data_IF_866053874058
#
_entry.id   IF_866053874058
#
_cell.length_a   1.000
_cell.length_b   1.000
_cell.length_c   1.000
_cell.angle_alpha   90.00
_cell.angle_beta   90.00
_cell.angle_gamma   90.00
#
_symmetry.space_group_name_H-M   'P 1'
#
loop_
_entity.id
_entity.type
_entity.pdbx_description
1 polymer ?
#
# COMPACT_ATOMS: atom_id res chain seq x y z
N UNK A 1 -24.27 6.30 -21.85
CA UNK A 1 -24.10 5.14 -20.82
C UNK A 1 -23.75 5.89 -19.67
N UNK A 2 -22.91 5.25 -18.66
CA UNK A 2 -22.13 6.21 -17.56
C UNK A 2 -20.68 6.16 -17.52
N UNK A 3 -20.29 7.79 -17.39
CA UNK A 3 -18.87 7.24 -17.23
C UNK A 3 -18.52 6.90 -15.79
N UNK A 4 -17.40 5.98 -15.45
CA UNK A 4 -17.20 5.15 -14.23
C UNK A 4 -15.56 5.27 -13.66
N UNK A 5 -15.02 5.49 -12.79
CA UNK A 5 -13.90 5.56 -12.69
C UNK A 5 -13.36 4.17 -11.54
N UNK A 6 -11.90 3.89 -11.65
CA UNK A 6 -11.47 2.47 -11.10
C UNK A 6 -10.48 2.87 -10.22
N UNK A 7 -10.29 2.10 -9.07
CA UNK A 7 -9.47 1.84 -7.84
C UNK A 7 -9.18 1.14 -7.42
N UNK A 8 -7.46 1.15 -7.08
CA UNK A 8 -7.07 -0.35 -6.67
C UNK A 8 -6.45 -0.04 -5.47
N UNK A 9 -6.38 -0.92 -4.64
CA UNK A 9 -5.92 -1.42 -2.99
C UNK A 9 -4.92 -2.47 -3.41
N UNK A 10 -3.79 -1.36 -3.21
CA UNK A 10 -2.49 -2.56 -2.70
C UNK A 10 -1.77 -2.36 -1.20
N UNK A 11 -0.84 -3.12 -0.66
CA UNK A 11 0.10 -3.19 0.15
C UNK A 11 0.96 -2.54 -0.47
N UNK A 12 1.61 -1.94 0.21
CA UNK A 12 3.49 -1.42 -0.25
C UNK A 12 4.31 -1.77 0.48
N UNK A 13 5.55 -1.96 -0.17
CA UNK A 13 7.00 -2.08 0.67
C UNK A 13 7.79 -1.73 -0.19
N UNK A 14 8.03 -0.91 0.07
CA UNK A 14 9.16 0.08 -0.71
C UNK A 14 10.10 0.50 0.64
N UNK A 15 11.58 -0.03 -0.38
CA UNK A 15 12.88 0.44 0.15
C UNK A 15 13.80 0.95 -0.30
N UNK A 16 15.38 1.13 -0.18
CA UNK A 16 16.01 2.12 -1.20
C UNK A 16 16.72 1.00 -2.19
N UNK A 17 16.24 -0.03 -1.90
CA UNK A 17 16.74 -0.98 -2.74
C UNK A 17 15.79 -2.77 -2.47
N UNK A 18 15.91 -3.10 -3.97
CA UNK A 18 14.85 -4.29 -4.22
C UNK A 18 15.54 -5.85 -3.12
N UNK A 19 16.67 -5.97 -2.66
CA UNK A 19 17.19 -6.63 -1.78
C UNK A 19 16.44 -6.44 -0.49
N UNK A 20 16.01 -5.02 -0.12
CA UNK A 20 16.15 -4.64 1.27
C UNK A 20 14.79 -4.55 1.00
N UNK A 21 13.61 -4.28 -0.06
CA UNK A 21 12.01 -4.22 -0.24
C UNK A 21 11.66 -5.92 -0.06
N UNK A 22 12.47 -7.11 -0.52
CA UNK A 22 11.81 -8.56 -0.19
C UNK A 22 12.29 -8.90 1.28
N UNK A 23 13.62 -8.25 1.71
CA UNK A 23 13.71 -8.52 3.15
C UNK A 23 12.16 -7.87 4.00
N UNK A 24 12.08 -7.03 3.83
CA UNK A 24 11.01 -6.36 4.57
C UNK A 24 9.82 -7.76 4.41
N UNK A 25 9.42 -7.71 3.08
CA UNK A 25 8.51 -8.66 3.02
C UNK A 25 8.69 -9.91 3.78
N UNK A 26 9.49 -10.96 3.63
CA UNK A 26 9.84 -11.76 4.40
C UNK A 26 10.14 -11.67 6.20
N UNK A 27 10.81 -10.61 6.62
CA UNK A 27 10.43 -10.34 7.95
C UNK A 27 8.84 -10.23 7.92
N UNK A 28 8.24 -9.09 7.42
CA UNK A 28 6.52 -9.12 7.73
C UNK A 28 5.78 -10.22 7.97
N UNK A 29 6.31 -11.59 7.08
CA UNK A 29 5.61 -12.60 7.76
C UNK A 29 6.30 -13.80 8.30
N UNK A 30 7.75 -13.68 9.10
CA UNK A 30 8.61 -14.65 9.86
C UNK A 30 8.21 -15.09 10.73
N UNK A 31 7.46 -14.35 11.89
CA UNK A 31 6.36 -15.22 12.86
C UNK A 31 4.76 -15.63 12.30
N UNK A 32 4.57 -15.79 11.60
CA UNK A 32 3.30 -16.19 10.97
C UNK A 32 3.79 -17.95 11.50
N UNK A 33 2.93 -18.35 11.86
CA UNK A 33 2.93 -20.21 11.86
C UNK A 33 2.62 -21.02 10.44
N UNK A 34 2.71 -22.37 10.48
CA UNK A 34 1.88 -22.76 9.53
C UNK A 34 0.29 -23.41 9.83
N UNK A 35 0.16 -23.68 11.49
CA UNK A 35 -0.93 -23.36 11.67
C UNK A 35 -1.48 -22.11 11.97
N UNK A 36 -1.36 -21.10 11.84
CA UNK A 36 -2.00 -19.30 11.64
C UNK A 36 -2.31 -19.34 9.98
N UNK A 37 -1.62 -19.60 9.40
CA UNK A 37 -2.11 -19.66 7.57
C UNK A 37 -2.85 -20.72 7.05
N UNK A 38 -2.90 -22.08 7.88
CA UNK A 38 -4.39 -22.97 8.11
C UNK A 38 -5.37 -22.45 7.85
N UNK A 39 -5.72 -21.69 9.52
CA UNK A 39 -6.52 -21.36 10.10
C UNK A 39 -7.21 -20.11 9.27
N UNK A 40 -6.18 -19.15 9.48
CA UNK A 40 -6.81 -18.26 8.21
C UNK A 40 -7.29 -18.37 6.71
N UNK A 41 -6.63 -19.45 6.08
CA UNK A 41 -7.27 -19.93 5.23
C UNK A 41 -8.92 -20.56 5.38
N UNK A 42 -9.20 -21.63 6.35
CA UNK A 42 -9.75 -22.12 6.29
C UNK A 42 -11.39 -21.17 7.34
N UNK A 43 -11.02 -20.17 7.64
CA UNK A 43 -11.92 -19.13 7.94
C UNK A 43 -12.03 -18.09 6.59
N UNK A 44 -11.66 -18.09 5.79
CA UNK A 44 -11.52 -17.06 4.23
C UNK A 44 -12.54 -18.18 3.43
N UNK A 45 -11.98 -19.54 3.72
CA UNK A 45 -12.91 -20.67 3.22
C UNK A 45 -14.28 -20.30 3.10
N UNK A 46 -15.08 -19.96 4.12
CA UNK A 46 -16.08 -19.52 4.86
C UNK A 46 -16.91 -18.66 4.19
N UNK A 47 -16.26 -17.60 3.42
CA UNK A 47 -17.08 -16.34 3.35
C UNK A 47 -17.14 -16.74 1.31
N UNK A 48 -18.45 -16.09 0.95
CA UNK A 48 -19.44 -16.17 -0.29
C UNK A 48 -18.38 -14.84 -1.01
N UNK A 49 -17.66 -14.16 -0.91
CA UNK A 49 -16.54 -13.13 -1.30
C UNK A 49 -15.72 -14.20 -2.64
N UNK A 50 -15.99 -13.70 -3.64
CA UNK A 50 -15.61 -14.42 -4.94
C UNK A 50 -14.15 -13.31 -5.27
N UNK A 51 -13.72 -12.52 -4.66
CA UNK A 51 -12.82 -11.55 -4.37
C UNK A 51 -11.66 -12.31 -3.41
N UNK A 52 -12.28 -12.51 -2.00
CA UNK A 52 -11.29 -13.09 -1.18
C UNK A 52 -11.01 -14.72 -2.00
N UNK A 53 -12.15 -15.18 -2.71
CA UNK A 53 -11.32 -16.70 -3.37
C UNK A 53 -10.13 -16.47 -3.87
N UNK A 54 -10.44 -15.05 -5.00
CA UNK A 54 -9.32 -15.34 -5.89
C UNK A 54 -8.46 -15.21 -5.06
N UNK A 55 -7.75 -14.05 -4.27
CA UNK A 55 -7.12 -13.86 -3.83
C UNK A 55 -6.11 -15.31 -2.98
N UNK A 56 -7.39 -15.79 -1.94
CA UNK A 56 -6.60 -16.81 -1.62
C UNK A 56 -5.90 -18.22 -2.75
N UNK A 57 -6.68 -17.95 -3.70
CA UNK A 57 -6.14 -18.86 -4.93
C UNK A 57 -4.76 -18.57 -5.51
N UNK A 58 -4.14 -17.12 -5.14
CA UNK A 58 -2.84 -16.87 -5.57
C UNK A 58 -1.58 -17.30 -4.86
N UNK A 59 -1.79 -18.03 -3.71
CA UNK A 59 -1.31 -18.62 -3.46
C UNK A 59 -1.15 -19.66 -2.35
N UNK A 60 -2.53 -20.19 -2.44
CA UNK A 60 -2.97 -21.36 -1.76
C UNK A 60 -2.20 -22.01 -0.80
N UNK A 61 -2.01 -21.31 0.57
CA UNK A 61 -1.70 -21.59 1.67
C UNK A 61 0.11 -21.05 1.72
N UNK A 62 0.19 -21.23 0.63
CA UNK A 62 1.92 -21.52 0.46
C UNK A 62 2.92 -20.52 0.56
N UNK A 63 3.82 -20.50 1.18
CA UNK A 63 5.03 -19.79 1.45
C UNK A 63 6.04 -19.33 0.42
N UNK A 64 6.37 -20.42 -0.44
CA UNK A 64 7.08 -20.75 -1.59
C UNK A 64 6.78 -20.20 -2.78
N UNK A 65 5.13 -19.33 -3.10
CA UNK A 65 5.00 -18.98 -4.02
C UNK A 65 3.68 -17.83 -3.70
N UNK A 66 4.74 -16.56 -3.35
CA UNK A 66 4.22 -15.27 -2.77
C UNK A 66 4.43 -14.42 -4.16
N UNK A 67 5.35 -14.63 -4.50
CA UNK A 67 5.49 -13.60 -5.92
C UNK A 67 4.73 -14.26 -7.06
N UNK A 68 3.85 -13.81 -7.37
CA UNK A 68 2.69 -13.80 -8.70
C UNK A 68 3.04 -13.31 -9.80
N UNK A 69 3.47 -11.73 -9.93
CA UNK A 69 4.14 -10.88 -10.44
C UNK A 69 5.22 -10.47 -10.47
N UNK A 70 6.21 -10.25 -11.25
CA UNK A 70 7.35 -9.33 -10.89
C UNK A 70 6.98 -8.42 -9.82
N UNK A 71 7.15 -8.10 -8.83
CA UNK A 71 7.11 -6.96 -7.55
C UNK A 71 5.93 -6.93 -7.15
N UNK A 72 4.82 -8.33 -7.40
CA UNK A 72 3.59 -8.65 -6.60
C UNK A 72 3.33 -9.70 -5.94
N UNK A 73 3.30 -9.28 -4.94
CA UNK A 73 3.92 -10.53 -3.75
C UNK A 73 2.51 -10.76 -3.16
N UNK A 74 1.92 -11.82 -2.78
CA UNK A 74 0.61 -12.28 -1.98
C UNK A 74 0.81 -12.27 -0.57
N UNK A 75 2.27 -12.44 -0.14
CA UNK A 75 2.10 -12.92 1.54
C UNK A 75 1.53 -12.03 2.01
N UNK A 76 0.58 -10.87 2.37
CA UNK A 76 -0.04 -10.26 3.10
C UNK A 76 -1.61 -10.93 2.90
N UNK A 77 -1.95 -11.84 1.87
CA UNK A 77 -2.80 -12.64 1.31
C UNK A 77 -3.01 -13.62 2.59
N UNK A 78 -1.61 -14.01 3.25
CA UNK A 78 -1.67 -15.18 4.19
C UNK A 78 -2.46 -15.47 5.30
N UNK A 79 -2.83 -14.56 5.89
CA UNK A 79 -3.71 -14.00 7.44
C UNK A 79 -4.52 -12.36 7.31
N UNK A 80 -4.21 -11.75 6.40
CA UNK A 80 -5.33 -10.67 6.25
C UNK A 80 -6.40 -10.94 4.61
N UNK A 81 -7.33 -11.22 5.40
CA UNK A 81 -8.59 -10.61 4.45
C UNK A 81 -8.86 -9.52 3.42
N UNK A 82 -9.04 -9.85 2.56
CA UNK A 82 -9.12 -8.13 1.30
C UNK A 82 -8.31 -8.53 0.71
N UNK A 83 -7.69 -7.25 0.62
CA UNK A 83 -6.73 -6.93 -0.27
C UNK A 83 -5.52 -7.92 0.01
N UNK A 84 -4.93 -9.04 -0.39
CA UNK A 84 -4.24 -9.91 -0.15
C UNK A 84 -2.62 -9.81 -0.88
N UNK A 85 -2.66 -8.83 -1.83
CA UNK A 85 -1.51 -8.11 -2.62
C UNK A 85 -0.56 -6.95 -2.24
N UNK A 86 0.90 -7.09 -2.10
CA UNK A 86 1.75 -6.28 -1.79
C UNK A 86 2.50 -5.66 -3.04
N UNK A 87 2.97 -4.66 -3.34
CA UNK A 87 3.83 -4.20 -3.81
C UNK A 87 5.35 -4.06 -3.36
N UNK A 88 6.23 -4.71 -3.67
CA UNK A 88 7.27 -5.14 -3.41
C UNK A 88 8.81 -4.60 -4.36
N UNK A 89 9.61 -3.61 -4.15
CA UNK A 89 10.57 -3.04 -4.57
C UNK A 89 10.92 -1.67 -4.34
N UNK A 90 12.42 -1.56 -5.07
CA UNK A 90 13.11 -0.24 -4.66
C UNK A 90 11.88 0.82 -5.54
N UNK A 91 12.49 2.03 -5.22
CA UNK A 91 10.78 3.31 -5.57
C UNK A 91 11.01 3.52 -7.07
N UNK A 92 11.76 2.95 -7.80
CA UNK A 92 11.62 3.11 -9.72
C UNK A 92 10.35 1.86 -9.82
N UNK A 93 10.84 0.87 -9.39
CA UNK A 93 10.48 -0.36 -9.66
C UNK A 93 8.94 -0.08 -9.13
N UNK A 94 8.53 0.37 -8.45
CA UNK A 94 7.37 0.42 -7.42
C UNK A 94 6.35 1.77 -7.95
N UNK A 95 6.79 2.98 -8.69
CA UNK A 95 6.62 3.74 -9.21
C UNK A 95 6.63 3.23 -10.83
N UNK A 96 7.13 2.53 -11.42
CA UNK A 96 6.72 1.86 -12.76
C UNK A 96 5.41 0.94 -12.45
N UNK A 97 5.16 -0.01 -11.72
CA UNK A 97 4.23 -0.66 -11.05
C UNK A 97 3.03 0.29 -11.40
N UNK A 98 2.82 1.07 -10.50
CA UNK A 98 1.61 2.26 -10.39
C UNK A 98 2.05 2.76 -11.47
N UNK A 99 2.28 3.19 -12.67
CA UNK A 99 2.23 3.96 -13.75
C UNK A 99 1.96 2.37 -14.47
N UNK A 100 2.10 1.01 -14.60
CA UNK A 100 1.11 0.23 -15.44
C UNK A 100 -0.21 -0.07 -15.64
N UNK A 101 -0.56 0.11 -13.77
CA UNK A 101 -2.52 0.44 -13.43
C UNK A 101 -3.01 1.55 -13.27
N UNK A 102 -1.91 2.59 -13.55
CA UNK A 102 -2.76 3.68 -14.29
C UNK A 102 -3.18 3.91 -15.79
N UNK A 103 -1.88 3.17 -16.19
CA UNK A 103 -2.11 3.10 -17.88
C UNK A 103 -3.38 2.52 -18.68
N UNK A 104 -3.81 1.74 -17.45
CA UNK A 104 -5.11 0.64 -17.59
C UNK A 104 -6.22 1.23 -17.05
N UNK A 105 -5.97 2.85 -16.53
CA UNK A 105 -7.19 3.54 -16.73
C UNK A 105 -7.78 3.64 -14.96
N UNK A 106 -6.74 3.14 -13.88
CA UNK A 106 -6.85 2.81 -12.86
C UNK A 106 -6.44 4.71 -12.33
N UNK A 107 -7.23 5.24 -11.47
CA UNK A 107 -6.62 6.57 -11.04
C UNK A 107 -7.32 6.92 -9.85
N UNK A 108 -7.57 5.84 -9.04
CA UNK A 108 -7.15 6.27 -7.78
C UNK A 108 -6.51 4.41 -6.97
N UNK A 109 -5.92 5.07 -6.25
CA UNK A 109 -5.11 3.93 -5.19
C UNK A 109 -5.23 3.79 -3.62
N UNK A 110 -5.47 2.84 -3.36
CA UNK A 110 -5.60 2.99 -1.68
C UNK A 110 -4.24 2.00 -1.41
N UNK A 111 -3.05 2.56 -0.65
CA UNK A 111 -2.41 1.83 -0.17
C UNK A 111 -1.98 1.78 1.66
N UNK A 112 -1.35 0.40 1.64
CA UNK A 112 -1.51 0.50 3.47
C UNK A 112 -0.07 0.26 3.48
N UNK A 113 0.64 0.39 4.84
CA UNK A 113 1.80 -0.60 4.81
C UNK A 113 1.75 -1.01 6.31
N UNK A 114 2.96 -1.85 6.48
CA UNK A 114 2.67 -1.43 8.09
C UNK A 114 4.58 -1.76 8.77
N UNK A 115 5.02 -0.80 10.11
CA UNK A 115 3.17 -0.11 10.38
C UNK A 115 3.01 1.34 9.60
N UNK A 116 1.55 1.45 9.46
CA UNK A 116 1.12 2.31 8.99
C UNK A 116 1.51 3.79 8.72
N UNK A 117 2.10 4.29 10.24
CA UNK A 117 3.05 5.90 10.29
C UNK A 117 4.09 5.71 9.36
N UNK A 118 4.76 4.93 9.76
CA UNK A 118 6.35 4.98 8.94
C UNK A 118 6.43 4.25 7.44
N UNK A 119 5.68 3.64 7.10
CA UNK A 119 5.16 3.57 5.77
C UNK A 119 4.83 4.44 4.97
N UNK A 120 4.11 5.33 5.52
CA UNK A 120 3.33 6.68 5.15
C UNK A 120 4.25 7.05 4.51
N UNK A 121 5.52 8.13 5.84
CA UNK A 121 6.03 8.82 5.15
C UNK A 121 7.31 8.15 4.58
N UNK A 122 8.10 6.85 4.48
CA UNK A 122 8.37 5.79 3.68
C UNK A 122 8.00 6.27 2.35
N UNK A 123 6.70 5.70 1.83
CA UNK A 123 6.08 5.97 0.64
C UNK A 123 5.84 7.52 -0.12
N UNK A 124 6.12 8.35 0.74
CA UNK A 124 5.92 9.61 0.49
C UNK A 124 7.35 10.24 -0.27
N UNK A 125 8.13 9.90 0.88
CA UNK A 125 9.95 10.02 0.78
C UNK A 125 10.63 9.98 -0.65
N UNK A 126 10.32 8.08 -0.70
CA UNK A 126 10.82 7.44 -1.62
C UNK A 126 10.10 7.53 -3.07
N UNK A 127 8.79 7.69 -3.07
CA UNK A 127 8.11 7.04 -4.29
C UNK A 127 7.42 8.54 -5.20
N UNK A 128 7.11 9.20 -3.85
CA UNK A 128 6.14 10.54 -4.46
C UNK A 128 6.91 11.25 -5.78
N UNK A 129 8.29 11.35 -5.17
CA UNK A 129 9.18 12.25 -6.10
C UNK A 129 9.11 12.07 -7.52
N UNK A 130 8.53 10.40 -7.64
CA UNK A 130 8.87 9.52 -9.06
C UNK A 130 7.37 9.25 -9.73
N UNK A 131 6.85 10.03 -8.91
CA UNK A 131 5.21 10.07 -9.96
C UNK A 131 5.11 11.06 -10.75
N UNK A 132 3.83 11.66 -11.51
CA UNK A 132 3.65 12.43 -11.93
C UNK A 132 3.46 13.76 -11.14
N UNK A 133 3.01 15.12 -11.84
CA UNK A 133 2.78 15.87 -10.70
C UNK A 133 1.14 15.87 -11.10
N UNK A 134 0.35 16.32 -9.88
CA UNK A 134 0.86 17.27 -8.63
C UNK A 134 1.72 16.07 -7.66
N UNK A 135 1.89 14.97 -7.64
CA UNK A 135 2.06 14.41 -7.01
C UNK A 135 3.88 14.35 -6.29
N UNK A 136 4.94 14.46 -7.79
CA UNK A 136 6.18 15.07 -7.49
C UNK A 136 6.20 15.90 -6.96
N UNK A 137 5.67 17.24 -6.26
CA UNK A 137 5.79 18.37 -5.57
C UNK A 137 5.14 18.20 -4.53
N UNK A 138 4.69 17.44 -4.04
CA UNK A 138 4.16 16.94 -3.48
C UNK A 138 5.35 16.62 -2.09
N UNK A 139 6.33 16.00 -2.64
CA UNK A 139 7.77 15.13 -1.86
C UNK A 139 8.08 16.47 -1.39
N UNK A 140 8.81 16.34 0.17
CA UNK A 140 9.23 17.25 0.95
C UNK A 140 8.61 18.03 1.13
N UNK A 141 7.04 18.38 1.44
CA UNK A 141 6.36 19.52 1.54
C UNK A 141 5.66 19.23 2.82
N UNK A 142 6.06 19.54 4.06
CA UNK A 142 5.54 18.82 5.20
C UNK A 142 4.51 19.55 5.30
N UNK A 143 3.11 18.54 5.49
CA UNK A 143 1.72 19.19 5.91
C UNK A 143 1.05 19.92 4.08
N UNK A 144 0.91 18.86 3.21
CA UNK A 144 -0.46 19.05 2.15
C UNK A 144 -1.08 19.69 3.35
N UNK A 145 -1.90 20.93 3.05
CA UNK A 145 -3.03 20.95 3.43
C UNK A 145 -4.13 20.47 3.32
N UNK A 146 -4.34 19.49 4.76
CA UNK A 146 -5.60 18.87 4.60
C UNK A 146 -6.92 18.97 4.57
N UNK A 147 -6.87 20.50 4.37
CA UNK A 147 -8.19 21.44 4.47
C UNK A 147 -8.97 21.88 3.07
N UNK A 148 -8.77 20.91 2.19
CA UNK A 148 -9.82 20.09 1.21
C UNK A 148 -11.66 19.74 1.78
N UNK A 149 -12.46 19.53 0.60
CA UNK A 149 -13.45 19.71 1.32
C UNK A 149 -13.99 18.17 2.32
N UNK A 150 -13.30 17.50 3.00
CA UNK A 150 -14.01 16.37 4.06
C UNK A 150 -13.50 17.25 5.26
N UNK A 151 -14.74 17.40 6.05
CA UNK A 151 -14.76 17.43 7.51
C UNK A 151 -14.07 19.11 7.89
N UNK A 152 -15.00 19.86 8.24
CA UNK A 152 -14.98 21.16 9.59
C UNK A 152 -13.54 20.98 9.92
N UNK A 153 -12.66 22.20 9.63
CA UNK A 153 -12.01 23.21 10.71
C UNK A 153 -13.01 24.01 11.39
N UNK A 154 -12.86 23.69 12.88
CA UNK A 154 -13.03 24.73 13.72
C UNK A 154 -11.95 24.75 14.73
N UNK A 155 -11.09 25.94 15.28
CA UNK A 155 -10.47 26.05 15.96
C UNK A 155 -8.95 25.69 15.92
N UNK A 156 -7.81 26.52 15.34
CA UNK A 156 -6.70 26.94 15.72
C UNK A 156 -6.15 28.14 14.82
N UNK A 157 -6.77 29.33 14.80
CA UNK A 157 -6.45 30.51 14.03
C UNK A 157 -5.32 31.13 14.86
N UNK A 158 -4.96 30.53 16.12
CA UNK A 158 -3.91 31.93 16.63
C UNK A 158 -2.71 31.16 16.82
N UNK A 159 -1.52 31.51 15.78
CA UNK A 159 -0.27 31.86 16.14
C UNK A 159 0.31 33.19 17.26
N UNK A 160 0.99 32.81 18.49
CA UNK A 160 1.62 33.77 19.25
C UNK A 160 2.61 34.36 18.08
N UNK A 161 1.99 35.79 18.27
CA UNK A 161 3.11 36.63 18.05
C UNK A 161 4.70 36.25 18.23
N UNK A 162 5.30 36.35 17.55
CA UNK A 162 7.54 36.75 18.35
C UNK A 162 7.55 37.26 19.24
N UNK A 163 7.97 37.26 19.83
CA UNK A 163 8.20 38.17 21.49
C UNK A 163 9.66 38.58 20.16
N UNK A 164 9.25 40.05 20.25
CA UNK A 164 10.46 41.10 19.91
C UNK A 164 11.86 40.98 20.73
N UNK A 165 12.68 41.63 20.21
CA UNK A 165 14.23 41.93 20.24
C UNK A 165 14.21 42.39 21.72
#
# INVERSE_FOLDING_TARGET
GRTVKFGIRLHVIVRETAEEAWRAADRLIEHISDETIAAAQQSFARFDSEGQRRMAALHGGRRDRLEIQPNLWAGVGLVRGGAGTALVGDPRQVAERIGEYAELGIDSFIFSGYPHLEEAYRFAELVFPLLPEPYASLAGRGLTNLTGPFGEMIANDVLPARAGA
#
